data_IF_671503495635
#
_entry.id   IF_671503495635
#
_cell.length_a   1.000
_cell.length_b   1.000
_cell.length_c   1.000
_cell.angle_alpha   90.00
_cell.angle_beta   90.00
_cell.angle_gamma   90.00
#
_symmetry.space_group_name_H-M   'P 1'
#
loop_
_entity.id
_entity.type
_entity.pdbx_description
1 polymer ?
#
# COMPACT_ATOMS: atom_id res chain seq x y z
N UNK A 1 -12.50 23.86 7.61
CA UNK A 1 -11.59 23.92 6.82
C UNK A 1 -11.16 22.49 5.85
N UNK A 2 -11.93 22.65 4.77
CA UNK A 2 -12.11 21.46 3.84
C UNK A 2 -10.49 21.69 3.26
N UNK A 3 -9.66 20.87 3.42
CA UNK A 3 -8.40 20.47 3.24
C UNK A 3 -8.57 20.10 1.82
N UNK A 4 -7.18 20.65 0.63
CA UNK A 4 -7.74 20.84 -1.09
C UNK A 4 -7.62 19.50 -1.27
N UNK A 5 -8.47 18.97 -1.82
CA UNK A 5 -8.18 17.51 -2.63
C UNK A 5 -6.87 17.78 -3.61
N UNK A 6 -5.66 17.91 -3.11
CA UNK A 6 -4.66 17.65 -3.63
C UNK A 6 -4.31 16.63 -3.50
N UNK A 7 -3.46 15.75 -4.44
CA UNK A 7 -2.93 14.58 -5.12
C UNK A 7 -2.22 13.67 -3.73
N UNK A 8 -1.36 15.08 -3.18
CA UNK A 8 -0.49 14.56 -1.84
C UNK A 8 -1.92 14.36 -0.54
N UNK A 9 -2.55 15.02 -0.68
CA UNK A 9 -3.79 15.09 0.35
C UNK A 9 -4.59 13.55 0.52
N UNK A 10 -4.41 13.53 -0.60
CA UNK A 10 -5.12 11.59 -1.00
C UNK A 10 -4.24 10.84 -0.55
N UNK A 11 -2.96 10.86 -1.11
CA UNK A 11 -1.88 9.86 -1.03
C UNK A 11 -1.93 9.70 0.39
N UNK A 12 -1.74 11.21 1.69
CA UNK A 12 -1.44 10.69 2.60
C UNK A 12 -2.38 9.74 3.53
N UNK A 13 -3.88 10.46 3.03
CA UNK A 13 -5.30 9.38 3.78
C UNK A 13 -5.05 8.10 3.17
N UNK A 14 -4.27 7.65 2.10
CA UNK A 14 -4.49 6.83 1.15
C UNK A 14 -3.26 6.03 1.68
N UNK A 15 -2.26 6.23 2.11
CA UNK A 15 -0.98 5.63 3.20
C UNK A 15 -1.64 5.41 4.36
N UNK A 16 -2.16 6.34 4.75
CA UNK A 16 -2.77 5.84 6.10
C UNK A 16 -3.73 5.35 6.62
N UNK A 17 -4.54 4.70 5.32
CA UNK A 17 -5.26 3.34 5.04
C UNK A 17 -4.48 1.62 5.32
N UNK A 18 -3.40 2.07 4.39
CA UNK A 18 -2.40 0.90 4.49
C UNK A 18 -0.82 0.58 5.85
N UNK A 19 -1.36 1.55 6.19
CA UNK A 19 -0.24 1.52 7.31
C UNK A 19 -0.77 0.85 8.55
N UNK A 20 -1.58 -0.25 8.89
CA UNK A 20 -2.22 -0.54 10.05
C UNK A 20 -1.65 -0.60 11.43
N UNK A 21 -0.23 -1.01 11.31
CA UNK A 21 0.65 -1.12 12.74
C UNK A 21 0.98 0.64 13.09
N UNK A 22 0.57 1.50 12.02
CA UNK A 22 0.68 3.21 12.78
C UNK A 22 2.44 3.54 13.10
N UNK A 23 3.11 3.01 12.03
CA UNK A 23 4.63 2.85 12.55
C UNK A 23 5.02 4.14 11.74
N UNK A 24 4.49 4.41 10.38
CA UNK A 24 4.82 5.06 9.22
C UNK A 24 5.58 5.06 8.39
N UNK A 25 5.78 2.96 8.64
CA UNK A 25 5.96 2.48 7.13
C UNK A 25 4.96 1.38 6.71
N UNK A 26 4.89 0.53 5.47
CA UNK A 26 4.24 -0.36 4.70
C UNK A 26 5.26 -1.46 4.80
N UNK A 27 4.85 -2.47 5.44
CA UNK A 27 5.67 -3.80 5.24
C UNK A 27 5.02 -4.78 4.29
N UNK A 28 5.06 -5.35 3.97
CA UNK A 28 4.76 -6.72 3.00
C UNK A 28 3.42 -7.17 3.50
N UNK A 29 3.62 -7.55 4.80
CA UNK A 29 1.73 -7.72 5.64
C UNK A 29 1.03 -6.59 5.11
N UNK A 30 1.27 -5.50 5.43
CA UNK A 30 0.26 -4.46 5.30
C UNK A 30 -0.03 -4.27 4.15
N UNK A 31 0.87 -4.27 2.94
CA UNK A 31 0.49 -4.39 1.73
C UNK A 31 -0.50 -5.09 1.28
N UNK A 32 -0.09 -6.50 1.67
CA UNK A 32 -0.84 -7.83 1.29
C UNK A 32 -2.14 -7.97 2.01
N UNK A 33 -2.06 -7.75 3.23
CA UNK A 33 -4.10 -7.75 4.04
C UNK A 33 -4.34 -6.36 3.59
N UNK A 34 -3.90 -5.52 3.09
CA UNK A 34 -4.93 -4.30 1.98
C UNK A 34 -4.96 -4.68 0.82
N UNK A 35 -5.06 -5.43 -0.15
CA UNK A 35 -4.64 -5.40 -1.66
C UNK A 35 -5.66 -6.85 -1.10
N UNK A 36 -5.27 -7.64 0.01
CA UNK A 36 -6.81 -8.81 0.13
C UNK A 36 -8.43 -8.36 0.25
N UNK A 37 -7.86 -7.00 1.23
CA UNK A 37 -9.12 -6.45 1.58
C UNK A 37 -9.98 -5.68 -0.13
N UNK A 38 -9.32 -4.83 -1.04
CA UNK A 38 -9.57 -4.28 -1.71
C UNK A 38 -9.86 -5.18 -2.69
N UNK A 39 -9.22 -6.77 -2.83
CA UNK A 39 -9.88 -7.98 -4.08
C UNK A 39 -11.27 -8.01 -3.71
N UNK A 40 -11.33 -8.47 -1.76
CA UNK A 40 -12.57 -9.07 -1.75
C UNK A 40 -14.02 -7.78 -1.74
N UNK A 41 -13.49 -6.82 -1.82
CA UNK A 41 -14.11 -5.40 -1.45
C UNK A 41 -14.68 -5.56 -3.30
N UNK A 42 -14.02 -6.09 -4.21
CA UNK A 42 -14.35 -5.80 -5.65
C UNK A 42 -15.42 -6.77 -6.34
N UNK A 43 -15.75 -7.92 -5.23
CA UNK A 43 -16.51 -8.86 -5.67
C UNK A 43 -15.75 -9.87 -6.34
N UNK A 44 -14.45 -9.64 -6.44
CA UNK A 44 -13.67 -11.28 -7.23
C UNK A 44 -13.04 -11.91 -5.86
N UNK A 45 -13.35 -13.38 -5.81
CA UNK A 45 -12.83 -14.48 -4.83
C UNK A 45 -11.53 -14.12 -5.09
N UNK A 46 -10.70 -13.10 -4.04
CA UNK A 46 -9.48 -13.13 -4.03
C UNK A 46 -9.05 -14.29 -4.19
N UNK A 47 -8.39 -14.88 -5.48
CA UNK A 47 -7.00 -15.66 -5.33
C UNK A 47 -6.26 -14.99 -4.39
N UNK A 48 -5.47 -15.21 -3.30
CA UNK A 48 -4.56 -14.98 -2.64
C UNK A 48 -2.92 -14.96 -3.69
N UNK A 49 -3.19 -15.79 -4.70
CA UNK A 49 -1.86 -15.50 -5.63
C UNK A 49 -1.77 -14.20 -6.22
N UNK A 50 -2.79 -13.36 -6.23
CA UNK A 50 -3.25 -12.21 -6.88
C UNK A 50 -2.53 -11.31 -5.79
N UNK A 51 -2.80 -11.24 -4.56
CA UNK A 51 -2.62 -10.29 -3.47
C UNK A 51 -1.28 -10.20 -3.39
N UNK A 52 -0.12 -11.62 -3.55
CA UNK A 52 0.61 -12.02 -3.06
C UNK A 52 1.51 -11.42 -4.53
N UNK A 53 1.16 -11.60 -5.66
CA UNK A 53 2.11 -10.97 -7.04
C UNK A 53 2.07 -9.65 -7.10
N UNK A 54 0.66 -8.82 -6.35
CA UNK A 54 0.62 -7.66 -5.88
C UNK A 54 1.41 -6.53 -5.54
N UNK A 55 1.37 -7.30 -4.34
CA UNK A 55 2.37 -6.94 -3.34
C UNK A 55 3.90 -7.08 -3.80
N UNK A 56 4.45 -8.17 -4.25
CA UNK A 56 5.78 -8.56 -4.66
C UNK A 56 5.86 -7.63 -5.79
N UNK A 57 4.71 -7.16 -6.61
CA UNK A 57 5.79 -6.01 -8.06
C UNK A 57 5.63 -4.54 -7.46
N UNK A 58 5.08 -4.13 -6.33
CA UNK A 58 5.03 -3.14 -5.97
C UNK A 58 6.08 -3.13 -5.14
N UNK A 59 6.59 -3.74 -4.07
CA UNK A 59 8.23 -4.08 -3.77
C UNK A 59 9.29 -3.97 -4.70
N UNK A 60 9.26 -4.63 -5.64
CA UNK A 60 10.23 -4.34 -6.91
C UNK A 60 10.48 -3.45 -7.50
N UNK A 61 8.84 -2.79 -7.68
CA UNK A 61 9.20 -1.26 -8.55
C UNK A 61 9.80 -0.35 -7.90
N UNK A 62 9.42 0.17 -6.44
CA UNK A 62 9.70 0.82 -5.30
C UNK A 62 11.53 0.53 -5.28
N UNK A 63 12.20 -0.85 -5.65
CA UNK A 63 13.29 -0.88 -5.52
C UNK A 63 14.05 -1.29 -4.24
N UNK A 64 12.84 -1.92 -3.77
CA UNK A 64 13.66 -2.53 -1.98
C UNK A 64 14.33 -3.26 -2.26
N UNK A 65 15.47 -2.89 -2.02
CA UNK A 65 17.20 -4.23 -2.42
C UNK A 65 17.12 -4.84 -1.21
N UNK A 66 16.78 -3.65 -0.03
CA UNK A 66 17.03 -4.85 1.14
C UNK A 66 16.93 -3.82 2.74
N UNK A 67 15.51 -2.88 2.38
CA UNK A 67 14.64 -2.32 2.95
C UNK A 67 13.25 -3.66 3.08
N UNK A 68 13.15 -3.86 4.66
CA UNK A 68 11.23 -4.85 4.60
C UNK A 68 10.11 -3.43 4.52
N UNK A 69 10.29 -2.27 4.81
CA UNK A 69 9.95 -1.41 4.80
C UNK A 69 9.77 -0.08 3.68
N UNK A 70 8.34 0.15 3.32
CA UNK A 70 8.35 1.47 2.44
C UNK A 70 7.91 2.64 3.00
N UNK A 71 9.00 3.67 3.37
CA UNK A 71 7.90 4.91 3.76
C UNK A 71 7.40 5.45 2.65
N UNK A 72 6.45 6.39 3.43
CA UNK A 72 5.44 7.76 3.04
C UNK A 72 6.35 8.50 1.54
N UNK A 73 7.60 8.76 1.75
CA UNK A 73 8.55 9.36 0.86
C UNK A 73 8.74 8.64 -0.39
N UNK A 74 8.84 7.50 0.01
CA UNK A 74 9.45 5.86 -1.18
C UNK A 74 7.98 5.91 -1.91
N UNK A 75 7.01 5.48 -0.98
CA UNK A 75 5.11 5.39 -1.86
C UNK A 75 5.28 6.66 -2.74
N UNK A 76 5.69 7.92 -2.47
CA UNK A 76 5.10 9.20 -3.36
C UNK A 76 5.80 9.57 -4.81
N UNK A 77 7.49 8.78 -4.74
CA UNK A 77 8.24 9.23 -5.57
C UNK A 77 7.84 7.89 -6.72
N UNK A 78 7.34 6.60 -6.51
CA UNK A 78 7.40 5.43 -7.51
C UNK A 78 6.09 5.80 -8.15
#
# INVERSE_FOLDING_TARGET
SLRPNTVEANVDSFFKWYDVSDDGCLDYQELKESFESVIYLLGKKADPKTAEQMASEVFAMLSLKDDSKITKEQFIKG
#
